data_IF_826150063295
#
_entry.id   IF_826150063295
#
_cell.length_a   1.000
_cell.length_b   1.000
_cell.length_c   1.000
_cell.angle_alpha   90.00
_cell.angle_beta   90.00
_cell.angle_gamma   90.00
#
_symmetry.space_group_name_H-M   'P 1'
#
loop_
_entity.id
_entity.type
_entity.pdbx_description
1 polymer ?
#
# COMPACT_ATOMS: atom_id res chain seq x y z
N UNK A 1 -46.52 85.47 23.62
CA UNK A 1 -45.59 85.58 22.35
C UNK A 1 -44.46 84.20 22.90
N UNK A 2 -44.70 82.72 22.81
CA UNK A 2 -44.65 81.64 23.45
C UNK A 2 -43.92 80.83 22.03
N UNK A 3 -42.25 81.29 21.79
CA UNK A 3 -41.23 80.09 20.67
C UNK A 3 -41.44 78.86 21.41
N UNK A 4 -41.96 77.99 20.77
CA UNK A 4 -41.57 76.46 21.14
C UNK A 4 -40.39 76.06 20.30
N UNK A 5 -39.30 75.29 20.71
CA UNK A 5 -37.95 74.72 19.90
C UNK A 5 -38.36 73.17 20.28
N UNK A 6 -38.17 72.98 18.71
CA UNK A 6 -38.00 71.27 18.55
C UNK A 6 -36.73 71.00 18.96
N UNK A 7 -36.23 69.98 19.56
CA UNK A 7 -34.89 69.52 19.06
C UNK A 7 -35.10 68.51 18.45
N UNK A 8 -33.52 68.71 17.97
CA UNK A 8 -33.49 67.65 16.13
C UNK A 8 -32.57 66.50 17.10
N UNK A 9 -33.16 64.97 16.80
CA UNK A 9 -32.87 63.87 16.98
C UNK A 9 -31.70 63.70 16.03
N UNK A 10 -30.76 63.37 15.94
CA UNK A 10 -29.44 62.73 15.14
C UNK A 10 -29.53 61.83 15.23
N UNK A 11 -30.33 60.70 14.41
CA UNK A 11 -30.27 59.30 14.13
C UNK A 11 -28.99 58.71 13.15
N UNK A 12 -28.07 58.48 14.40
CA UNK A 12 -26.70 57.95 14.01
C UNK A 12 -26.85 56.13 13.30
N UNK A 13 -27.26 56.55 12.23
CA UNK A 13 -27.42 55.15 11.60
C UNK A 13 -25.86 54.24 11.40
N UNK A 14 -25.72 53.66 11.89
CA UNK A 14 -24.28 52.51 12.32
C UNK A 14 -24.08 51.55 11.36
N UNK A 15 -23.90 51.53 10.34
CA UNK A 15 -23.96 50.28 9.29
C UNK A 15 -23.01 49.50 9.73
N UNK A 16 -22.79 48.51 10.21
CA UNK A 16 -22.38 47.34 10.47
C UNK A 16 -22.11 46.87 9.16
N UNK A 17 -20.67 47.27 8.21
CA UNK A 17 -20.40 46.53 7.02
C UNK A 17 -19.88 44.70 7.25
N UNK A 18 -21.15 43.91 7.79
CA UNK A 18 -20.53 42.65 7.80
C UNK A 18 -19.72 42.29 6.63
N UNK A 19 -18.54 41.77 6.91
CA UNK A 19 -17.53 41.01 5.80
C UNK A 19 -18.16 39.53 5.39
N UNK A 20 -18.80 39.48 4.59
CA UNK A 20 -18.64 38.07 4.48
C UNK A 20 -17.76 37.16 3.62
N UNK A 21 -17.10 36.56 4.95
CA UNK A 21 -15.93 36.44 4.65
C UNK A 21 -16.06 35.44 3.64
N UNK A 22 -16.60 34.94 2.69
CA UNK A 22 -16.42 33.44 1.77
C UNK A 22 -15.44 32.81 2.12
N UNK A 23 -15.60 32.18 2.90
CA UNK A 23 -14.02 30.52 3.16
C UNK A 23 -14.09 29.67 1.91
N UNK A 24 -13.56 30.34 0.38
CA UNK A 24 -13.00 29.83 -0.54
C UNK A 24 -13.14 28.17 -0.18
N UNK A 25 -13.82 27.30 0.06
CA UNK A 25 -13.37 26.34 0.47
C UNK A 25 -12.25 25.82 -0.15
N UNK A 26 -11.56 25.09 1.01
CA UNK A 26 -9.86 24.88 0.36
C UNK A 26 -10.17 23.72 -0.16
N UNK A 27 -10.78 22.89 -1.54
CA UNK A 27 -10.47 22.14 -2.35
C UNK A 27 -8.59 21.18 -1.62
N UNK A 28 -9.22 20.13 -0.54
CA UNK A 28 -7.86 19.26 -0.43
C UNK A 28 -7.07 18.66 -2.11
N UNK A 29 -5.98 18.37 -2.06
CA UNK A 29 -5.49 18.19 -3.07
C UNK A 29 -6.25 16.36 -3.66
N UNK A 30 -6.26 16.35 -4.87
CA UNK A 30 -6.77 15.25 -5.52
C UNK A 30 -5.44 14.16 -5.69
N UNK A 31 -5.63 13.57 -4.98
CA UNK A 31 -4.92 12.08 -4.86
C UNK A 31 -4.80 10.89 -5.65
N UNK A 32 -4.15 10.47 -6.75
CA UNK A 32 -4.35 9.16 -7.27
C UNK A 32 -3.41 8.44 -7.62
N UNK A 33 -3.40 7.05 -6.51
CA UNK A 33 -2.66 6.28 -6.37
C UNK A 33 -2.52 4.99 -6.78
N UNK A 34 -1.54 4.09 -7.22
CA UNK A 34 -1.57 3.35 -7.72
C UNK A 34 -2.16 1.55 -7.09
N UNK A 35 -1.63 1.66 -5.85
CA UNK A 35 -2.05 0.76 -5.05
C UNK A 35 -3.26 1.14 -3.94
N UNK A 36 -3.81 0.10 -3.30
CA UNK A 36 -4.69 0.88 -2.16
C UNK A 36 -3.61 1.02 -0.27
N UNK A 37 -2.52 0.53 -0.32
CA UNK A 37 -1.67 0.70 0.58
C UNK A 37 -1.18 2.44 0.29
N UNK A 38 -0.40 2.39 -0.83
CA UNK A 38 0.03 3.86 -1.11
C UNK A 38 -1.20 4.91 -0.57
N UNK A 39 -2.77 4.69 -0.98
CA UNK A 39 -3.99 5.50 -0.56
C UNK A 39 -4.13 5.52 0.78
N UNK A 40 -3.89 4.42 1.59
CA UNK A 40 -4.45 4.37 3.18
C UNK A 40 -2.75 5.33 3.38
N UNK A 41 -1.72 4.73 3.27
CA UNK A 41 -0.29 5.95 4.02
C UNK A 41 -0.67 7.52 3.21
N UNK A 42 -1.41 7.47 2.49
CA UNK A 42 -1.29 9.11 1.45
C UNK A 42 -2.78 9.84 2.68
N UNK A 43 -4.24 9.19 3.18
CA UNK A 43 -5.07 9.09 3.64
C UNK A 43 -4.42 9.28 5.07
N UNK A 44 -3.51 8.71 5.76
CA UNK A 44 -3.27 8.87 7.12
C UNK A 44 -2.26 10.55 7.17
N UNK A 45 -1.61 10.77 6.58
CA UNK A 45 -0.74 12.11 6.39
C UNK A 45 -1.42 12.92 5.77
N UNK A 46 -2.49 12.82 5.18
CA UNK A 46 -3.12 14.03 4.22
C UNK A 46 -4.37 14.71 4.94
N UNK A 47 -5.30 13.62 5.73
CA UNK A 47 -6.11 13.64 6.40
C UNK A 47 -7.30 14.35 5.54
N UNK A 48 -7.68 15.90 5.94
CA UNK A 48 -8.88 16.13 5.29
C UNK A 48 -8.57 17.29 4.40
N UNK A 49 -6.98 17.12 4.48
CA UNK A 49 -6.33 18.14 3.06
C UNK A 49 -6.30 17.27 1.73
N UNK A 50 -6.52 16.14 1.49
CA UNK A 50 -6.40 15.54 0.57
C UNK A 50 -7.96 14.06 0.00
N UNK A 51 -8.14 14.07 -0.89
CA UNK A 51 -9.27 13.16 -1.64
C UNK A 51 -8.87 12.39 -2.30
N UNK A 52 -8.25 10.76 -1.59
CA UNK A 52 -7.61 10.18 -1.96
C UNK A 52 -8.31 8.76 -2.76
N UNK A 53 -7.60 8.33 -4.21
CA UNK A 53 -8.05 7.18 -4.72
C UNK A 53 -7.25 6.48 -5.58
N UNK A 54 -7.42 5.37 -5.33
CA UNK A 54 -6.67 4.29 -5.99
C UNK A 54 -7.05 3.72 -6.89
N UNK A 55 -6.07 3.43 -7.94
CA UNK A 55 -6.67 2.54 -8.90
C UNK A 55 -7.04 0.91 -8.99
N UNK A 56 -5.78 0.22 -7.72
CA UNK A 56 -6.49 -1.04 -7.86
C UNK A 56 -7.23 -1.41 -6.72
N UNK A 57 -7.26 -2.64 -6.49
CA UNK A 57 -8.47 -2.83 -5.74
C UNK A 57 -7.43 -3.27 -4.76
N UNK A 58 -7.68 -3.65 -3.57
CA UNK A 58 -6.90 -4.62 -2.39
C UNK A 58 -7.29 -6.45 -2.64
N UNK A 59 -8.47 -6.55 -3.08
CA UNK A 59 -8.28 -7.97 -3.52
C UNK A 59 -8.16 -8.34 -5.22
N UNK A 60 -6.99 -7.28 -5.77
CA UNK A 60 -6.77 -6.97 -7.00
C UNK A 60 -4.77 -7.52 -7.06
N UNK A 61 -4.64 -8.52 -7.77
CA UNK A 61 -3.13 -8.65 -7.92
C UNK A 61 -2.43 -7.12 -8.88
N UNK A 62 -1.55 -6.37 -7.99
CA UNK A 62 -1.63 -5.11 -8.16
C UNK A 62 -0.76 -5.04 -9.42
N UNK A 63 0.15 -6.19 -9.90
CA UNK A 63 0.84 -6.05 -11.32
C UNK A 63 -0.49 -6.10 -12.56
N UNK A 64 -1.93 -6.71 -12.21
CA UNK A 64 -2.46 -6.55 -13.56
C UNK A 64 -3.91 -6.18 -13.12
N UNK A 65 -3.77 -4.50 -12.70
CA UNK A 65 -4.60 -3.60 -12.64
C UNK A 65 -5.71 -2.94 -13.78
N UNK A 66 -6.71 -3.44 -14.39
CA UNK A 66 -7.73 -3.13 -15.00
C UNK A 66 -8.01 -1.37 -15.16
N UNK A 67 -7.24 -0.55 -16.40
CA UNK A 67 -7.31 0.68 -16.46
C UNK A 67 -8.93 1.17 -17.47
N UNK A 68 -10.00 1.40 -16.84
CA UNK A 68 -11.02 2.25 -17.42
C UNK A 68 -11.15 3.38 -17.53
N UNK A 69 -12.27 3.70 -18.36
CA UNK A 69 -12.48 5.50 -18.42
C UNK A 69 -12.62 6.08 -17.19
N UNK A 70 -12.81 5.69 -16.27
CA UNK A 70 -13.07 6.20 -14.75
C UNK A 70 -11.56 6.57 -13.74
N UNK A 71 -10.71 5.41 -14.55
CA UNK A 71 -9.57 5.71 -14.07
C UNK A 71 -8.82 7.32 -14.64
N UNK A 72 -9.03 7.12 -15.62
CA UNK A 72 -8.53 8.08 -16.93
C UNK A 72 -9.45 9.36 -16.77
N UNK A 73 -10.36 9.54 -15.97
CA UNK A 73 -11.11 10.83 -15.48
C UNK A 73 -10.22 11.12 -13.89
N UNK A 74 -9.72 10.12 -13.18
CA UNK A 74 -9.32 10.40 -11.69
C UNK A 74 -7.85 10.79 -11.85
N UNK A 75 -7.29 10.14 -13.19
CA UNK A 75 -5.62 10.70 -13.65
C UNK A 75 -6.16 12.15 -13.99
N UNK A 76 -6.75 12.27 -14.82
CA UNK A 76 -6.96 13.70 -15.16
C UNK A 76 -7.30 14.79 -14.76
N UNK A 77 -7.95 14.62 -13.47
CA UNK A 77 -8.29 15.30 -12.34
C UNK A 77 -7.23 15.61 -11.13
N UNK A 78 -6.11 14.61 -11.11
CA UNK A 78 -4.94 14.12 -10.30
C UNK A 78 -4.03 15.55 -9.94
N UNK A 79 -4.03 16.08 -8.69
CA UNK A 79 -2.65 16.90 -8.60
C UNK A 79 -1.20 16.35 -8.64
N UNK A 80 -1.96 14.55 -7.63
CA UNK A 80 -0.69 13.88 -7.40
C UNK A 80 -1.20 12.49 -8.29
N UNK A 81 -0.07 11.84 -8.25
CA UNK A 81 0.07 10.70 -8.90
C UNK A 81 1.01 9.52 -8.39
N UNK A 82 0.92 8.69 -7.44
CA UNK A 82 1.70 7.68 -6.96
C UNK A 82 1.76 6.62 -7.36
N UNK A 83 3.16 6.39 -7.69
CA UNK A 83 3.09 4.58 -7.93
C UNK A 83 4.47 3.95 -6.74
N UNK A 84 4.23 2.99 -6.78
CA UNK A 84 5.04 1.85 -6.13
C UNK A 84 6.39 1.79 -6.80
N UNK A 85 6.53 2.06 -8.17
CA UNK A 85 7.95 1.98 -8.63
C UNK A 85 7.96 0.55 -8.71
N UNK A 86 9.91 0.27 -9.30
CA UNK A 86 10.05 -0.95 -9.01
C UNK A 86 9.54 -1.90 -10.47
N UNK A 87 8.68 -1.31 -11.28
CA UNK A 87 8.13 -2.30 -12.01
C UNK A 87 6.63 -2.75 -11.58
N UNK A 88 6.01 -2.74 -10.41
CA UNK A 88 4.86 -3.32 -10.32
C UNK A 88 3.77 -2.89 -11.09
N UNK A 89 3.61 -1.33 -11.30
CA UNK A 89 2.76 -1.41 -12.41
C UNK A 89 3.05 -1.68 -14.13
N UNK A 90 4.26 -2.22 -14.15
CA UNK A 90 4.82 -2.25 -15.57
C UNK A 90 3.48 -2.79 -16.47
N UNK A 91 3.12 -3.84 -16.55
CA UNK A 91 2.23 -4.57 -17.10
C UNK A 91 0.83 -3.50 -17.55
N UNK A 92 0.75 -2.68 -16.88
CA UNK A 92 -0.80 -1.74 -17.03
C UNK A 92 -0.50 -0.36 -17.34
N UNK A 93 0.37 0.03 -16.60
CA UNK A 93 0.98 2.17 -17.36
C UNK A 93 2.38 1.87 -18.17
N UNK A 94 2.46 0.60 -18.21
CA UNK A 94 4.01 0.43 -19.66
C UNK A 94 5.34 1.31 -18.81
N UNK A 95 6.37 1.13 -19.15
CA UNK A 95 7.10 2.03 -19.61
C UNK A 95 7.22 3.28 -20.05
N UNK A 96 7.25 4.29 -19.58
CA UNK A 96 7.50 6.05 -19.42
C UNK A 96 6.72 6.38 -21.02
N UNK A 97 6.67 5.23 -22.23
CA UNK A 97 6.19 6.02 -23.69
C UNK A 97 5.86 4.76 -24.24
N UNK A 98 4.88 3.79 -23.75
CA UNK A 98 4.05 3.39 -24.63
C UNK A 98 3.09 4.24 -25.19
N UNK A 99 2.04 4.51 -26.29
CA UNK A 99 1.46 5.39 -26.77
C UNK A 99 -0.18 5.06 -25.86
N UNK A 100 0.18 3.12 -25.32
CA UNK A 100 -1.02 2.14 -25.26
C UNK A 100 -1.32 2.52 -23.46
N UNK A 101 0.02 3.38 -22.88
CA UNK A 101 -0.28 3.28 -21.60
C UNK A 101 -1.59 4.01 -21.17
N UNK A 102 -2.36 4.21 -20.25
CA UNK A 102 -2.94 5.01 -19.47
C UNK A 102 -2.66 6.18 -19.15
N UNK A 103 -1.33 6.06 -18.54
CA UNK A 103 -0.57 7.61 -18.22
C UNK A 103 -0.82 8.21 -19.66
N UNK A 104 -0.12 7.77 -20.62
CA UNK A 104 -0.03 8.65 -22.19
C UNK A 104 -1.33 8.92 -22.55
N UNK A 105 -2.42 8.24 -22.73
CA UNK A 105 -3.81 8.60 -22.83
C UNK A 105 -4.55 10.32 -21.83
N UNK A 106 -3.75 10.15 -20.55
CA UNK A 106 -3.97 10.99 -19.54
C UNK A 106 -3.67 12.30 -20.06
N UNK A 107 -4.27 12.96 -20.41
CA UNK A 107 -4.14 14.97 -21.07
C UNK A 107 -3.45 15.80 -19.41
N UNK A 108 -3.07 15.35 -18.45
CA UNK A 108 -3.03 15.76 -17.76
C UNK A 108 -1.42 16.08 -17.43
N UNK A 109 -0.69 17.43 -17.33
CA UNK A 109 0.59 17.43 -17.87
C UNK A 109 1.33 17.33 -16.32
N UNK A 110 0.47 17.81 -15.09
CA UNK A 110 0.96 17.54 -13.67
C UNK A 110 1.36 16.42 -13.53
N UNK A 111 0.78 15.20 -13.83
CA UNK A 111 1.19 14.18 -13.37
C UNK A 111 2.37 13.09 -14.20
N UNK A 112 2.65 13.96 -15.38
CA UNK A 112 3.69 13.22 -16.27
C UNK A 112 4.72 12.55 -15.53
N UNK A 113 5.31 11.92 -16.04
CA UNK A 113 6.74 11.04 -15.88
C UNK A 113 7.69 12.51 -15.96
N UNK A 114 8.19 12.35 -14.37
CA UNK A 114 9.31 13.98 -14.04
C UNK A 114 8.69 15.01 -13.95
N UNK A 115 7.03 15.01 -14.03
CA UNK A 115 6.58 16.22 -13.08
C UNK A 115 6.68 16.47 -11.61
N UNK A 116 6.06 17.40 -11.09
CA UNK A 116 6.46 17.67 -10.00
C UNK A 116 5.11 16.89 -9.55
N UNK A 117 3.77 16.69 -9.72
CA UNK A 117 2.66 16.00 -9.66
C UNK A 117 2.72 14.18 -9.99
N UNK A 118 4.16 13.76 -10.23
CA UNK A 118 4.15 12.79 -10.59
C UNK A 118 5.23 11.89 -9.51
N UNK A 119 4.85 10.15 -8.83
CA UNK A 119 5.53 10.58 -7.54
C UNK A 119 6.19 8.83 -7.36
N UNK A 120 7.06 8.43 -7.95
CA UNK A 120 7.90 6.75 -7.77
C UNK A 120 8.55 6.84 -6.13
N UNK A 121 7.57 6.13 -5.54
CA UNK A 121 8.20 5.86 -3.91
C UNK A 121 9.15 5.18 -3.64
N UNK A 122 9.37 4.44 -4.99
CA UNK A 122 10.69 3.09 -4.46
C UNK A 122 11.92 3.75 -4.51
N UNK A 123 13.02 5.07 -4.48
CA UNK A 123 13.87 5.43 -4.27
C UNK A 123 13.89 5.88 -2.59
N UNK A 124 13.15 5.63 -2.02
CA UNK A 124 12.52 5.91 -0.39
C UNK A 124 12.57 5.25 -0.07
N UNK A 125 12.81 4.25 -0.36
CA UNK A 125 12.62 2.36 0.47
C UNK A 125 13.63 1.59 0.50
N UNK A 126 13.63 0.55 1.58
CA UNK A 126 14.82 -0.38 1.56
C UNK A 126 14.02 -1.26 0.62
N UNK A 127 14.68 -2.00 -0.34
CA UNK A 127 14.67 -2.76 -1.35
C UNK A 127 15.07 -3.87 -1.23
N UNK A 128 14.38 -5.12 -0.73
CA UNK A 128 15.18 -6.55 -0.54
C UNK A 128 15.17 -7.42 -1.90
N UNK A 129 15.83 -8.63 -2.36
CA UNK A 129 15.63 -9.39 -3.46
C UNK A 129 16.45 -8.98 -4.65
N UNK A 130 17.34 -7.90 -4.50
CA UNK A 130 17.75 -7.09 -6.04
C UNK A 130 18.39 -8.58 -6.43
N UNK A 131 18.48 -8.82 -7.61
CA UNK A 131 19.37 -9.87 -8.51
C UNK A 131 21.08 -9.15 -8.86
N UNK A 132 21.84 -9.91 -8.17
CA UNK A 132 23.16 -9.62 -8.73
C UNK A 132 23.49 -9.22 -10.31
N UNK A 133 22.87 -10.03 -11.32
CA UNK A 133 22.55 -10.23 -12.38
C UNK A 133 21.36 -10.26 -12.98
N UNK A 134 20.83 -9.28 -13.91
CA UNK A 134 19.62 -9.27 -14.61
C UNK A 134 20.10 -10.11 -15.64
N UNK A 135 19.77 -11.54 -15.44
CA UNK A 135 19.30 -11.96 -16.40
C UNK A 135 17.51 -12.67 -17.01
N UNK A 136 17.45 -12.50 -18.13
CA UNK A 136 15.88 -12.67 -18.90
C UNK A 136 15.33 -14.23 -17.69
N UNK A 137 16.29 -14.60 -17.51
CA UNK A 137 15.75 -16.55 -16.53
C UNK A 137 14.61 -15.70 -15.41
N UNK A 138 15.58 -14.54 -14.66
CA UNK A 138 15.19 -14.14 -13.08
C UNK A 138 13.74 -13.29 -13.79
N UNK A 139 13.56 -13.03 -14.66
CA UNK A 139 11.92 -12.20 -15.13
C UNK A 139 10.88 -11.37 -13.79
N UNK A 140 11.34 -11.08 -12.87
CA UNK A 140 10.51 -10.89 -12.05
C UNK A 140 11.50 -9.78 -11.03
N UNK A 141 10.97 -8.59 -11.38
CA UNK A 141 11.62 -7.33 -10.79
C UNK A 141 13.10 -7.20 -10.78
N UNK A 142 13.67 -6.97 -11.55
CA UNK A 142 15.01 -6.51 -11.74
C UNK A 142 15.75 -5.62 -10.71
N UNK A 143 14.80 -4.79 -10.48
CA UNK A 143 15.17 -3.63 -9.47
C UNK A 143 14.79 -4.09 -7.60
N UNK A 144 14.75 -4.97 -7.88
CA UNK A 144 14.00 -5.96 -6.73
C UNK A 144 12.59 -5.80 -6.17
N UNK A 145 12.32 -6.56 -5.12
CA UNK A 145 10.97 -6.90 -4.55
C UNK A 145 10.52 -5.47 -4.49
N UNK A 146 9.19 -5.62 -5.60
CA UNK A 146 8.83 -4.29 -5.37
C UNK A 146 7.89 -4.46 -4.18
N UNK A 147 6.98 -5.35 -3.84
CA UNK A 147 6.28 -5.31 -2.36
C UNK A 147 6.79 -4.90 -1.29
N UNK A 148 7.53 -3.48 -0.83
CA UNK A 148 8.40 -3.26 0.01
C UNK A 148 7.71 -2.90 1.15
N UNK A 149 5.89 -2.26 0.94
CA UNK A 149 4.68 -1.80 1.61
C UNK A 149 4.85 -2.55 3.03
N UNK A 150 4.80 -4.08 2.71
CA UNK A 150 4.67 -5.23 4.06
C UNK A 150 5.84 -5.04 5.04
N UNK A 151 7.17 -4.47 4.97
CA UNK A 151 7.68 -3.98 5.53
C UNK A 151 6.95 -3.04 6.55
N UNK A 152 6.75 -2.88 8.04
CA UNK A 152 6.70 -1.64 8.39
C UNK A 152 8.01 -0.59 8.59
N UNK A 153 8.87 -0.66 8.51
CA UNK A 153 10.32 -0.25 8.36
C UNK A 153 9.74 1.10 7.17
N UNK A 154 9.87 0.33 5.91
CA UNK A 154 9.26 0.89 4.42
C UNK A 154 8.05 1.67 4.35
N UNK A 155 6.92 0.92 5.31
CA UNK A 155 5.90 1.87 5.59
C UNK A 155 5.89 3.21 6.00
N UNK A 156 6.93 3.23 7.17
CA UNK A 156 7.82 4.71 7.45
C UNK A 156 8.09 5.47 6.77
N UNK A 157 9.18 4.54 6.07
CA UNK A 157 9.78 5.67 5.23
C UNK A 157 8.65 6.18 3.80
N UNK A 158 8.05 5.31 3.52
CA UNK A 158 6.78 5.61 2.39
C UNK A 158 6.15 7.09 2.97
N UNK A 159 5.70 7.22 4.22
CA UNK A 159 4.91 7.71 4.80
C UNK A 159 5.79 9.43 4.92
N UNK A 160 6.92 9.03 5.06
CA UNK A 160 7.96 10.83 5.55
C UNK A 160 8.19 10.71 4.03
N UNK A 161 8.52 9.94 3.26
CA UNK A 161 8.53 10.71 1.51
C UNK A 161 7.31 11.21 1.19
N UNK A 162 5.89 10.58 1.87
CA UNK A 162 4.16 10.93 0.92
C UNK A 162 4.15 12.81 1.80
N UNK A 163 4.58 12.56 2.75
CA UNK A 163 4.64 14.22 3.93
C UNK A 163 5.40 15.23 3.48
N UNK A 164 6.78 14.76 2.85
CA UNK A 164 7.62 15.54 2.31
C UNK A 164 6.97 16.31 0.76
N UNK A 165 6.07 15.00 -0.02
CA UNK A 165 5.93 15.30 -0.91
C UNK A 165 4.19 16.70 -1.21
N UNK A 166 3.50 16.00 -0.11
CA UNK A 166 2.20 17.26 -0.02
C UNK A 166 2.78 17.95 0.82
N UNK A 167 3.65 18.20 1.31
CA UNK A 167 4.19 19.63 1.90
C UNK A 167 4.90 20.60 1.16
N UNK A 168 4.92 20.11 -0.21
CA UNK A 168 5.95 20.68 -1.07
C UNK A 168 4.60 21.27 -2.03
N UNK A 169 3.71 20.55 -2.27
CA UNK A 169 2.84 20.63 -3.38
C UNK A 169 1.60 21.86 -2.63
N UNK A 170 1.52 21.29 -1.01
CA UNK A 170 0.50 22.43 -0.12
C UNK A 170 1.44 22.93 1.04
N UNK A 171 2.11 24.30 0.80
CA UNK A 171 3.67 24.68 1.91
C UNK A 171 2.80 25.10 3.24
N UNK A 172 1.06 25.68 3.15
CA UNK A 172 0.23 26.19 4.49
C UNK A 172 0.07 25.31 4.69
N UNK A 173 0.13 24.21 4.77
CA UNK A 173 -0.60 22.41 5.38
C UNK A 173 0.74 22.00 5.75
N UNK A 174 1.77 22.05 5.39
CA UNK A 174 2.80 21.17 6.01
C UNK A 174 3.37 21.21 7.57
N UNK A 175 2.98 21.81 8.31
CA UNK A 175 3.10 21.55 9.35
C UNK A 175 2.11 20.48 9.72
N UNK A 176 0.52 20.94 9.33
CA UNK A 176 0.08 19.74 9.60
C UNK A 176 0.30 17.67 8.98
N UNK A 177 0.61 18.02 7.82
CA UNK A 177 1.39 17.42 7.31
C UNK A 177 2.88 16.19 8.37
N UNK A 178 3.37 17.10 9.08
CA UNK A 178 4.59 16.66 10.17
C UNK A 178 3.66 16.44 10.65
N UNK A 179 3.05 16.77 11.64
CA UNK A 179 1.74 16.05 12.78
C UNK A 179 1.28 14.80 12.40
N UNK A 180 0.69 14.60 11.14
CA UNK A 180 -0.01 13.62 11.15
C UNK A 180 0.78 12.47 11.01
N UNK A 181 2.44 12.69 10.57
CA UNK A 181 3.35 11.69 10.20
C UNK A 181 4.20 11.64 11.59
N UNK A 182 4.48 12.06 12.71
CA UNK A 182 4.53 12.43 13.87
C UNK A 182 3.80 11.42 14.49
N UNK A 183 2.24 11.19 14.23
CA UNK A 183 1.26 10.65 14.58
C UNK A 183 1.45 9.40 14.60
N UNK A 184 1.49 9.18 13.13
CA UNK A 184 1.49 7.45 12.06
C UNK A 184 2.58 6.97 12.76
N UNK A 185 4.01 7.68 12.87
CA UNK A 185 5.16 6.87 13.56
C UNK A 185 5.08 6.73 14.49
N UNK A 186 4.71 7.05 15.51
CA UNK A 186 4.97 6.65 16.76
C UNK A 186 3.44 5.60 17.49
N UNK A 187 2.53 5.66 16.15
CA UNK A 187 1.85 4.54 16.47
C UNK A 187 1.86 3.46 16.05
N UNK A 188 2.90 3.53 14.69
CA UNK A 188 3.46 2.43 14.15
C UNK A 188 5.05 1.54 14.84
N UNK A 189 5.26 2.34 15.62
CA UNK A 189 6.82 2.08 17.10
C UNK A 189 5.99 1.36 17.88
N UNK A 190 4.52 1.80 18.30
CA UNK A 190 4.10 0.94 19.49
C UNK A 190 3.17 -0.18 18.66
N UNK A 191 2.88 -1.01 17.46
CA UNK A 191 1.99 -1.65 17.23
C UNK A 191 3.69 -2.56 16.74
N UNK A 192 4.72 -2.43 16.11
CA UNK A 192 6.04 -3.05 16.01
C UNK A 192 6.20 -3.70 17.10
N UNK A 193 6.54 -2.91 18.21
CA UNK A 193 6.91 -3.60 19.33
C UNK A 193 6.12 -5.23 19.96
N UNK A 194 4.62 -4.86 19.70
CA UNK A 194 4.11 -5.66 20.06
C UNK A 194 3.51 -6.68 19.21
N UNK A 195 3.88 -6.35 17.85
CA UNK A 195 4.57 -7.13 16.34
C UNK A 195 5.55 -8.67 16.70
N UNK A 196 6.72 -8.02 17.16
CA UNK A 196 7.87 -7.91 17.51
C UNK A 196 7.64 -9.45 18.34
N UNK A 197 7.26 -8.85 19.93
CA UNK A 197 6.89 -10.15 21.02
C UNK A 197 6.32 -10.71 20.25
N UNK A 198 5.09 -10.84 19.80
CA UNK A 198 3.92 -11.97 19.05
C UNK A 198 4.73 -12.78 18.41
N UNK A 199 5.78 -12.27 17.26
CA UNK A 199 6.32 -12.94 15.67
C UNK A 199 7.54 -14.12 16.82
N UNK A 200 8.42 -13.41 17.97
CA UNK A 200 9.55 -13.96 18.17
C UNK A 200 9.54 -15.50 18.39
N UNK A 201 8.58 -16.24 19.04
CA UNK A 201 8.70 -17.33 19.20
C UNK A 201 9.20 -18.14 17.95
N UNK A 202 8.48 -17.44 16.88
CA UNK A 202 8.47 -17.95 15.18
C UNK A 202 9.45 -17.71 14.44
N UNK A 203 10.47 -17.18 14.98
CA UNK A 203 12.11 -16.76 13.86
C UNK A 203 12.37 -18.07 13.13
N UNK A 204 12.40 -18.47 12.24
CA UNK A 204 13.17 -18.94 11.25
C UNK A 204 12.14 -20.58 11.04
N UNK A 205 10.47 -19.85 10.96
CA UNK A 205 9.74 -20.65 10.87
C UNK A 205 9.56 -20.41 9.43
N UNK A 206 9.24 -21.68 8.70
CA UNK A 206 9.27 -21.88 7.10
C UNK A 206 7.99 -22.04 6.92
N UNK A 207 7.47 -21.48 5.47
CA UNK A 207 6.40 -20.71 4.70
C UNK A 207 7.25 -21.16 3.13
N UNK A 208 5.68 -21.42 2.34
CA UNK A 208 5.68 -21.41 1.06
C UNK A 208 4.40 -19.92 1.14
N UNK A 209 4.96 -19.50 -0.42
CA UNK A 209 4.07 -18.28 -0.96
C UNK A 209 3.32 -18.76 -1.71
N UNK A 210 2.22 -18.01 -2.17
CA UNK A 210 1.84 -18.22 -3.87
C UNK A 210 2.65 -17.28 -4.57
N UNK A 211 2.51 -16.18 -4.55
CA UNK A 211 3.34 -15.02 -5.13
C UNK A 211 4.75 -14.92 -4.41
N UNK A 212 5.48 -14.48 -5.07
CA UNK A 212 6.81 -13.71 -4.40
C UNK A 212 6.68 -12.00 -3.65
N UNK A 213 5.85 -12.42 -3.00
CA UNK A 213 5.41 -10.81 -2.63
C UNK A 213 5.73 -10.74 -0.83
N UNK A 214 6.09 -11.67 -0.27
CA UNK A 214 6.05 -11.44 1.17
C UNK A 214 7.85 -11.52 1.69
N UNK A 215 8.61 -10.87 0.44
CA UNK A 215 10.18 -11.24 0.70
C UNK A 215 10.46 -10.11 1.99
N UNK A 216 10.25 -9.18 1.56
CA UNK A 216 10.01 -7.73 2.90
C UNK A 216 9.56 -8.51 4.10
N UNK A 217 8.53 -9.06 4.21
CA UNK A 217 7.80 -9.15 5.31
C UNK A 217 8.36 -10.14 5.97
N UNK A 218 8.83 -11.33 5.46
CA UNK A 218 9.27 -12.69 5.96
C UNK A 218 11.01 -12.38 6.63
N UNK A 219 11.28 -11.30 5.71
CA UNK A 219 12.39 -10.73 6.20
C UNK A 219 12.79 -10.26 7.69
N UNK A 220 11.66 -8.89 8.01
CA UNK A 220 11.41 -8.31 8.43
C UNK A 220 11.17 -8.71 10.50
N UNK A 221 10.35 -10.02 9.72
CA UNK A 221 9.76 -10.29 10.50
C UNK A 221 10.75 -12.38 11.13
N UNK A 222 12.24 -11.99 10.64
CA UNK A 222 13.01 -13.24 10.53
C UNK A 222 12.28 -14.47 10.20
N UNK A 223 11.20 -14.47 9.35
CA UNK A 223 10.61 -15.80 8.50
C UNK A 223 11.63 -16.37 7.47
N UNK A 224 11.16 -17.84 6.38
CA UNK A 224 11.93 -17.88 6.06
C UNK A 224 11.15 -18.83 5.06
N UNK A 225 11.09 -17.96 3.59
CA UNK A 225 10.41 -18.45 2.29
C UNK A 225 11.78 -19.75 2.04
N UNK A 226 10.57 -20.91 1.69
CA UNK A 226 11.31 -21.78 0.96
C UNK A 226 10.82 -21.91 -0.62
N UNK A 227 10.00 -21.41 -1.10
CA UNK A 227 9.89 -21.53 -2.65
C UNK A 227 8.20 -20.52 -2.39
N UNK A 228 8.13 -20.63 -3.77
CA UNK A 228 6.53 -19.61 -4.62
C UNK A 228 5.86 -20.67 -5.15
N UNK A 229 4.63 -20.75 -5.42
CA UNK A 229 3.83 -21.76 -5.99
C UNK A 229 3.90 -21.11 -7.45
N UNK A 230 3.85 -19.93 -7.61
CA UNK A 230 3.83 -19.13 -8.48
C UNK A 230 4.94 -18.77 -9.36
N UNK A 231 5.80 -19.55 -10.22
CA UNK A 231 7.34 -19.55 -10.79
C UNK A 231 7.56 -18.27 -11.37
N UNK A 232 6.46 -18.14 -11.34
CA UNK A 232 7.03 -15.99 -12.25
C UNK A 232 5.80 -15.45 -12.10
N UNK A 233 5.69 -14.12 -12.04
CA UNK A 233 4.20 -13.03 -12.20
C UNK A 233 3.45 -13.33 -13.37
N UNK A 234 2.16 -13.76 -12.92
CA UNK A 234 1.21 -14.46 -14.22
C UNK A 234 1.57 -15.88 -14.95
N UNK A 235 2.49 -16.10 -14.44
CA UNK A 235 2.40 -17.87 -15.35
C UNK A 235 2.11 -18.87 -14.54
N UNK A 236 1.37 -19.95 -14.53
CA UNK A 236 0.41 -20.98 -13.50
C UNK A 236 1.98 -21.87 -13.40
N UNK A 237 1.68 -22.70 -12.20
CA UNK A 237 2.87 -23.75 -11.74
C UNK A 237 2.47 -24.49 -12.36
N UNK A 238 3.53 -25.26 -13.52
CA UNK A 238 3.47 -26.70 -14.25
C UNK A 238 3.83 -27.62 -12.62
N UNK A 239 3.87 -28.88 -13.40
CA UNK A 239 3.56 -30.34 -12.37
C UNK A 239 5.00 -30.62 -12.39
N UNK A 240 6.29 -30.05 -12.73
CA UNK A 240 7.39 -30.50 -12.98
C UNK A 240 7.49 -29.28 -11.68
N UNK A 241 7.42 -28.52 -11.59
CA UNK A 241 7.53 -26.91 -10.57
C UNK A 241 7.17 -27.75 -9.08
N UNK A 242 5.60 -28.02 -9.31
CA UNK A 242 4.99 -28.06 -8.37
C UNK A 242 5.59 -29.56 -7.41
N UNK A 243 5.67 -30.34 -8.36
CA UNK A 243 6.21 -32.03 -8.30
C UNK A 243 7.47 -31.70 -6.80
N UNK A 244 8.62 -30.60 -7.88
CA UNK A 244 10.12 -30.06 -6.91
C UNK A 244 9.56 -29.44 -5.71
N UNK A 245 8.71 -28.32 -5.56
CA UNK A 245 8.37 -27.92 -4.47
C UNK A 245 7.67 -28.62 -3.28
N UNK A 246 6.90 -29.67 -3.34
CA UNK A 246 6.34 -30.64 -2.80
C UNK A 246 7.25 -30.89 -1.84
N UNK A 247 8.44 -31.89 -3.15
CA UNK A 247 9.82 -32.61 -2.30
C UNK A 247 10.86 -31.69 -1.38
N UNK A 248 10.38 -30.09 -1.89
CA UNK A 248 11.38 -29.41 -0.50
C UNK A 248 10.86 -29.05 0.54
N UNK A 249 9.40 -29.13 0.65
CA UNK A 249 8.08 -28.44 1.54
C UNK A 249 8.42 -30.01 2.28
N UNK A 250 8.47 -31.11 1.95
CA UNK A 250 8.56 -32.36 2.37
C UNK A 250 10.08 -32.17 2.95
N UNK A 251 11.07 -31.81 2.90
CA UNK A 251 12.37 -32.42 3.09
C UNK A 251 12.73 -30.71 4.45
N UNK A 252 12.36 -30.05 4.13
CA UNK A 252 12.01 -28.58 4.84
C UNK A 252 10.55 -28.82 5.98
N UNK A 253 10.26 -29.38 5.89
CA UNK A 253 8.92 -29.69 7.04
C UNK A 253 8.02 -28.54 7.05
N UNK A 254 7.69 -28.02 5.63
CA UNK A 254 7.28 -26.60 5.54
C UNK A 254 5.49 -27.11 5.76
N UNK A 255 4.87 -26.40 6.86
CA UNK A 255 3.52 -26.93 7.19
C UNK A 255 2.52 -25.10 6.69
N UNK A 256 3.06 -24.43 6.40
CA UNK A 256 2.28 -23.31 6.14
C UNK A 256 2.02 -22.78 4.46
N UNK A 257 1.48 -22.51 3.65
CA UNK A 257 1.23 -21.93 2.72
C UNK A 257 0.25 -20.81 2.53
N UNK A 258 1.40 -19.58 2.18
CA UNK A 258 0.52 -18.07 2.11
C UNK A 258 -0.39 -18.10 1.01
N UNK A 259 -1.31 -17.26 0.53
CA UNK A 259 -2.33 -17.58 -0.23
C UNK A 259 -2.58 -16.21 -0.67
N UNK A 260 -2.31 -14.74 -1.31
CA UNK A 260 -3.20 -13.92 -1.39
C UNK A 260 -4.70 -13.78 -1.98
N UNK A 261 -5.50 -13.04 -1.33
CA UNK A 261 -7.47 -13.51 -2.32
C UNK A 261 -7.51 -13.83 -3.56
N UNK A 262 -6.31 -12.98 -4.21
CA UNK A 262 -6.89 -12.34 -5.69
C UNK A 262 -6.24 -13.52 -6.62
N UNK A 263 -5.49 -14.92 -5.71
CA UNK A 263 -4.44 -15.99 -6.62
C UNK A 263 -6.04 -17.00 -6.08
N UNK A 264 -6.00 -18.55 -7.40
CA UNK A 264 -6.64 -19.05 -7.19
C UNK A 264 -6.36 -20.14 -5.87
N UNK A 265 -7.37 -21.36 -5.21
CA UNK A 265 -6.97 -21.76 -4.56
C UNK A 265 -6.88 -23.22 -4.79
N UNK A 266 -6.98 -23.63 -5.89
CA UNK A 266 -6.88 -25.27 -6.58
C UNK A 266 -5.27 -25.94 -6.58
N UNK A 267 -4.43 -25.35 -7.09
CA UNK A 267 -2.97 -25.51 -6.31
C UNK A 267 -2.26 -25.33 -5.15
N UNK A 268 -2.42 -24.43 -4.30
CA UNK A 268 -2.30 -24.16 -3.02
C UNK A 268 -3.09 -24.80 -2.21
N UNK A 269 -4.28 -25.58 -2.48
CA UNK A 269 -5.48 -27.18 -1.90
C UNK A 269 -4.44 -27.93 -2.19
N UNK A 270 -4.00 -28.30 -3.63
CA UNK A 270 -3.46 -29.86 -3.84
C UNK A 270 -2.20 -30.18 -3.01
N UNK A 271 -1.37 -29.21 -3.21
CA UNK A 271 0.15 -29.20 -2.38
C UNK A 271 -0.11 -29.25 -0.65
N UNK A 272 -1.11 -28.44 0.00
CA UNK A 272 -1.48 -29.05 0.99
C UNK A 272 -1.72 -30.13 1.44
N UNK A 273 -2.75 -30.73 0.81
CA UNK A 273 -2.91 -32.00 0.76
C UNK A 273 -1.55 -33.24 0.48
N UNK A 274 -1.27 -32.88 -0.22
CA UNK A 274 0.46 -33.86 -0.36
C UNK A 274 1.37 -33.64 0.57
N UNK A 275 1.61 -32.42 1.23
CA UNK A 275 2.64 -32.27 2.79
C UNK A 275 2.01 -31.94 3.79
N UNK A 276 0.50 -31.98 3.85
CA UNK A 276 -0.03 -31.77 5.42
C UNK A 276 0.10 -30.36 5.81
N UNK A 277 0.48 -29.35 4.86
CA UNK A 277 0.78 -28.13 5.11
C UNK A 277 -0.66 -27.47 5.61
N UNK A 278 -1.53 -26.31 5.77
CA UNK A 278 -2.63 -25.40 5.85
C UNK A 278 -2.31 -24.41 5.16
N UNK A 279 -3.01 -24.05 3.99
CA UNK A 279 -3.44 -22.78 3.44
C UNK A 279 -3.90 -21.80 4.27
N UNK A 280 -3.51 -20.52 4.63
CA UNK A 280 -3.30 -19.80 5.23
C UNK A 280 -3.99 -18.46 3.81
N UNK A 281 -4.77 -17.76 4.35
CA UNK A 281 -5.44 -16.45 3.33
C UNK A 281 -5.05 -15.54 4.36
N UNK A 282 -3.67 -14.72 3.43
CA UNK A 282 -3.57 -13.47 4.14
C UNK A 282 -3.60 -12.29 2.66
N UNK A 283 -3.95 -11.06 3.52
CA UNK A 283 -4.52 -10.26 2.31
C UNK A 283 -3.18 -9.53 1.61
N UNK A 284 -1.92 -9.06 2.06
CA UNK A 284 -0.83 -8.40 1.39
C UNK A 284 -1.17 -6.89 0.71
N UNK A 285 -2.40 -6.59 0.90
CA UNK A 285 -2.93 -5.16 0.44
C UNK A 285 -4.08 -4.88 1.37
N UNK A 286 -4.06 -3.53 1.74
CA UNK A 286 -5.43 -3.03 2.27
C UNK A 286 -6.58 -3.28 1.57
N UNK A 287 -7.75 -3.61 1.86
CA UNK A 287 -8.88 -3.64 1.70
C UNK A 287 -8.99 -5.31 0.96
N UNK A 288 -8.19 -6.04 0.99
CA UNK A 288 -7.71 -6.97 0.10
C UNK A 288 -8.78 -8.68 0.96
N UNK A 289 -9.24 -8.39 2.60
CA UNK A 289 -9.92 -8.57 3.44
C UNK A 289 -10.76 -7.59 4.11
N UNK A 290 -11.83 -7.94 4.27
CA UNK A 290 -12.71 -6.84 5.23
C UNK A 290 -12.11 -6.33 6.42
N UNK A 291 -11.34 -6.89 7.17
CA UNK A 291 -10.67 -6.91 8.45
C UNK A 291 -9.23 -5.61 8.35
N UNK A 292 -8.53 -6.09 7.13
CA UNK A 292 -7.65 -5.14 6.97
C UNK A 292 -8.05 -3.70 6.33
N UNK A 293 -8.52 -2.74 6.64
CA UNK A 293 -9.42 -1.58 6.35
C UNK A 293 -8.33 -0.34 6.10
N UNK A 294 -6.94 0.09 6.92
CA UNK A 294 -6.35 0.74 6.44
C UNK A 294 -4.38 -0.45 6.66
N UNK A 295 -3.75 0.79 6.83
CA UNK A 295 -2.30 0.12 6.55
C UNK A 295 -2.22 -0.50 8.11
N UNK A 296 -2.44 -0.02 9.18
CA UNK A 296 -1.99 -0.61 10.42
C UNK A 296 -2.89 -2.25 10.64
N UNK A 297 -4.12 -2.09 10.12
CA UNK A 297 -4.62 -3.49 10.18
C UNK A 297 -4.85 -4.76 8.73
N UNK A 298 -3.91 -3.82 8.23
CA UNK A 298 -2.99 -4.75 7.09
C UNK A 298 -2.54 -6.09 8.01
N UNK A 299 -1.14 -5.19 8.49
CA UNK A 299 0.08 -5.58 9.01
C UNK A 299 -0.59 -6.26 10.15
N UNK A 300 -1.20 -5.66 11.48
CA UNK A 300 -1.70 -6.86 12.47
C UNK A 300 -2.72 -7.66 12.03
N UNK A 301 -3.49 -7.53 10.63
CA UNK A 301 -4.20 -9.00 10.48
C UNK A 301 -3.55 -10.13 10.16
N UNK A 302 -2.03 -9.46 9.21
CA UNK A 302 -1.05 -10.63 8.11
C UNK A 302 -0.31 -11.47 9.75
N UNK A 303 0.09 -10.91 10.50
CA UNK A 303 1.08 -10.69 11.89
C UNK A 303 -0.17 -12.01 12.61
N UNK A 304 -1.23 -11.40 13.19
CA UNK A 304 -2.06 -12.66 13.60
C UNK A 304 -2.23 -13.86 13.36
N UNK A 305 -2.49 -13.77 11.86
CA UNK A 305 -3.14 -14.72 11.46
C UNK A 305 -1.88 -15.53 11.20
N UNK A 306 -0.46 -14.86 10.92
CA UNK A 306 0.66 -16.56 10.90
C UNK A 306 0.54 -16.67 12.25
N UNK A 307 1.10 -15.70 13.59
CA UNK A 307 1.25 -16.05 15.08
C UNK A 307 -0.35 -17.17 14.99
N UNK A 308 -1.74 -17.02 14.87
CA UNK A 308 -2.43 -18.13 14.81
C UNK A 308 -2.30 -19.38 14.71
N UNK A 309 -1.83 -19.89 12.98
CA UNK A 309 -1.00 -20.97 12.85
C UNK A 309 0.00 -21.41 13.11
N UNK A 310 0.72 -20.74 13.19
CA UNK A 310 2.04 -21.14 13.90
C UNK A 310 1.62 -21.92 15.55
N UNK A 311 1.07 -21.40 16.26
CA UNK A 311 0.28 -21.83 17.47
C UNK A 311 -0.32 -23.11 17.37
N UNK A 312 -1.03 -23.12 16.79
CA UNK A 312 -1.86 -24.41 16.31
C UNK A 312 -1.27 -25.55 15.60
N UNK A 313 0.11 -25.46 14.69
CA UNK A 313 1.05 -26.12 14.41
C UNK A 313 1.89 -27.21 15.92
N UNK A 314 2.00 -25.97 16.40
CA UNK A 314 3.14 -26.09 17.81
C UNK A 314 2.48 -26.80 19.11
N UNK A 315 1.42 -26.72 19.00
CA UNK A 315 0.36 -27.11 20.25
C UNK A 315 -0.32 -28.62 19.99
N UNK A 316 0.11 -29.17 18.26
CA UNK A 316 -0.40 -30.09 18.21
C UNK A 316 0.61 -31.34 18.56
N UNK A 317 1.82 -30.96 19.43
CA UNK A 317 3.04 -32.43 19.42
C UNK A 317 3.32 -32.42 21.23
N UNK A 318 1.80 -31.81 21.98
CA UNK A 318 2.03 -32.57 22.74
C UNK A 318 0.89 -33.25 23.20
N UNK A 319 0.21 -34.54 22.18
CA UNK A 319 -0.92 -35.44 22.32
C UNK A 319 -0.39 -36.61 22.03
#
# INVERSE_FOLDING_TARGET
MVRNSVPSWFVVLLTVAMSIVCASGDEGLHVVTSTTDLASLVQKIGGNRVAVTSLSRGYQDPHFVPVNARSLLNLNRADLFLVIGLQMELAWLGEGLSELSPIAQCRNPRIQSGSLGYFDVSPYVQVVERPDEITRAQGIHPLGNSHYWLDPDNGRRMAQAITTKLSALRPNDAAYFEQQFALFSQRLANMERLWDKKIEPYHGYKVVTYHRAWGNFLKRFRLVSVGEIEPLPGIPPNDTHTSALIREMKRQKVRVILVEPCYEFKNPERIATDTGARVLVVPGSVGGVGKATDYFSLLEYDIESLVTVFQLLSGGHHR
#
